data_IF_534936545938
#
_entry.id   IF_534936545938
#
_cell.length_a   1.000
_cell.length_b   1.000
_cell.length_c   1.000
_cell.angle_alpha   90.00
_cell.angle_beta   90.00
_cell.angle_gamma   90.00
#
_symmetry.space_group_name_H-M   'P 1'
#
loop_
_entity.id
_entity.type
_entity.pdbx_description
1 polymer ?
#
# COMPACT_ATOMS: atom_id res chain seq x y z
N UNK A 1 3.78 -20.55 0.72
CA UNK A 1 4.15 -20.33 -1.06
C UNK A 1 4.93 -19.40 -1.50
N UNK A 2 5.85 -18.82 -1.23
CA UNK A 2 6.11 -17.20 -1.51
C UNK A 2 5.71 -17.12 -2.88
N UNK A 3 4.46 -15.60 -3.06
CA UNK A 3 4.96 -15.35 -4.42
C UNK A 3 6.13 -14.08 -4.48
N UNK A 4 6.84 -13.96 -5.61
CA UNK A 4 7.70 -13.44 -5.62
C UNK A 4 7.16 -11.70 -6.27
N UNK A 5 7.18 -10.74 -5.61
CA UNK A 5 7.03 -9.44 -5.60
C UNK A 5 7.91 -8.68 -6.97
N UNK A 6 7.69 -8.49 -8.11
CA UNK A 6 8.94 -7.76 -8.73
C UNK A 6 7.79 -6.37 -9.15
N UNK A 7 7.96 -5.57 -8.52
CA UNK A 7 7.67 -3.78 -8.76
C UNK A 7 8.71 -3.26 -9.44
N UNK A 8 10.06 -3.70 -9.95
CA UNK A 8 11.05 -3.00 -10.57
C UNK A 8 10.07 -2.82 -12.10
N UNK A 9 9.38 -3.32 -12.58
CA UNK A 9 8.35 -3.51 -14.08
C UNK A 9 7.44 -2.17 -13.77
N UNK A 10 6.72 -1.66 -12.32
CA UNK A 10 6.26 -0.75 -12.76
C UNK A 10 7.23 0.87 -12.47
N UNK A 11 8.47 0.71 -12.47
CA UNK A 11 9.42 1.74 -12.46
C UNK A 11 9.21 2.95 -13.49
N UNK A 12 8.83 2.17 -14.42
CA UNK A 12 8.59 3.72 -15.19
C UNK A 12 7.31 4.63 -15.42
N UNK A 13 6.28 3.36 -14.72
CA UNK A 13 4.52 4.20 -14.22
C UNK A 13 4.83 5.17 -13.10
N UNK A 14 5.70 4.45 -12.34
CA UNK A 14 6.16 5.54 -11.18
C UNK A 14 6.68 6.84 -11.12
N UNK A 15 7.59 6.79 -12.48
CA UNK A 15 8.59 8.09 -12.76
C UNK A 15 7.48 8.97 -13.48
N UNK A 16 6.11 8.70 -13.99
CA UNK A 16 5.13 9.05 -15.23
C UNK A 16 4.63 9.85 -13.85
N UNK A 17 4.29 9.17 -13.26
CA UNK A 17 3.07 9.41 -12.29
C UNK A 17 4.06 10.47 -10.93
N UNK A 18 4.88 10.43 -10.47
CA UNK A 18 5.92 11.50 -10.30
C UNK A 18 6.12 12.71 -11.02
N UNK A 19 6.23 12.99 -11.95
CA UNK A 19 6.08 13.92 -13.53
C UNK A 19 4.27 14.33 -13.03
N UNK A 20 3.48 13.55 -13.05
CA UNK A 20 2.47 13.96 -13.11
C UNK A 20 2.00 14.82 -11.93
N UNK A 21 2.53 14.43 -11.11
CA UNK A 21 2.42 14.67 -9.15
C UNK A 21 3.08 16.27 -9.23
N UNK A 22 4.63 16.09 -9.86
CA UNK A 22 4.97 17.47 -9.74
C UNK A 22 4.51 18.79 -10.62
N UNK A 23 3.64 18.42 -11.87
CA UNK A 23 2.80 19.30 -12.68
C UNK A 23 1.81 19.74 -11.70
N UNK A 24 0.97 18.57 -11.22
CA UNK A 24 -0.38 19.08 -10.74
C UNK A 24 -0.17 19.75 -9.38
N UNK A 25 0.76 19.25 -8.39
CA UNK A 25 1.84 20.39 -7.41
C UNK A 25 1.90 21.57 -8.04
N UNK A 26 2.52 22.08 -8.92
CA UNK A 26 2.45 23.81 -9.72
C UNK A 26 1.64 24.25 -10.25
N UNK A 27 0.31 23.75 -9.72
CA UNK A 27 -1.42 24.58 -10.07
C UNK A 27 -1.50 24.39 -11.47
N UNK A 28 -0.44 23.81 -12.47
CA UNK A 28 -0.46 23.13 -13.78
C UNK A 28 -1.25 21.90 -14.15
N UNK A 29 -2.16 22.01 -15.19
CA UNK A 29 -2.56 20.89 -15.65
C UNK A 29 -2.19 19.67 -16.63
N UNK A 30 -1.90 18.59 -15.84
CA UNK A 30 -0.87 17.46 -16.47
C UNK A 30 -1.60 16.53 -17.61
N UNK A 31 -1.50 15.97 -17.93
CA UNK A 31 -2.08 14.87 -18.86
C UNK A 31 -2.95 14.40 -18.74
N UNK A 32 -3.25 13.96 -16.99
CA UNK A 32 -4.31 13.77 -16.29
C UNK A 32 -4.75 14.06 -15.03
N UNK A 33 -5.82 14.22 -14.37
CA UNK A 33 -5.82 13.73 -12.66
C UNK A 33 -5.38 13.05 -12.06
N UNK A 34 -4.19 13.12 -11.34
CA UNK A 34 -3.17 12.15 -10.41
C UNK A 34 -4.01 11.39 -9.42
N UNK A 35 -4.00 9.94 -9.61
CA UNK A 35 -5.42 9.25 -8.68
C UNK A 35 -4.36 8.26 -7.91
N UNK A 36 -4.34 8.72 -5.80
CA UNK A 36 -4.07 8.24 -5.29
C UNK A 36 -4.56 7.67 -4.19
N UNK A 37 -4.88 6.90 -3.91
CA UNK A 37 -5.32 5.72 -2.80
C UNK A 37 -4.98 6.05 -1.53
N UNK A 38 -5.86 6.14 -0.31
CA UNK A 38 -4.64 5.89 0.98
C UNK A 38 -5.73 5.34 1.82
N UNK A 39 -5.13 3.94 2.13
CA UNK A 39 -6.19 2.99 2.58
C UNK A 39 -5.58 2.05 3.60
N UNK A 40 -6.02 2.01 4.89
CA UNK A 40 -5.02 0.98 6.17
C UNK A 40 -4.52 -0.04 5.26
N UNK A 41 -3.70 -1.06 6.18
CA UNK A 41 -3.77 -2.22 5.95
C UNK A 41 -4.89 -3.31 6.27
N UNK A 42 -6.15 -2.90 7.03
CA UNK A 42 -7.42 -3.62 7.28
C UNK A 42 -8.13 -3.87 5.68
N UNK A 43 -8.01 -2.73 4.79
CA UNK A 43 -8.43 -2.79 3.37
C UNK A 43 -7.72 -3.82 2.62
N UNK A 44 -6.56 -3.75 2.70
CA UNK A 44 -5.70 -4.95 1.53
C UNK A 44 -6.17 -6.13 2.03
N UNK A 45 -6.15 -6.53 4.06
CA UNK A 45 -6.54 -7.76 4.45
C UNK A 45 -7.99 -7.96 3.38
N UNK A 46 -8.99 -7.60 3.87
CA UNK A 46 -10.41 -7.29 3.43
C UNK A 46 -9.86 -8.29 1.72
N UNK A 47 -9.41 -7.49 1.06
CA UNK A 47 -9.76 -7.67 -0.30
C UNK A 47 -8.69 -8.85 -0.82
N UNK A 48 -8.06 -9.60 0.32
CA UNK A 48 -7.35 -10.65 -0.13
C UNK A 48 -8.25 -11.99 1.09
N UNK A 49 -9.22 -11.80 1.24
CA UNK A 49 -10.15 -12.70 2.02
C UNK A 49 -9.37 -12.96 3.29
N UNK A 50 -8.27 -12.41 3.55
CA UNK A 50 -7.64 -12.46 5.35
C UNK A 50 -8.24 -11.83 6.45
N UNK A 51 -8.37 -12.41 7.57
CA UNK A 51 -8.77 -12.25 8.62
C UNK A 51 -8.22 -10.88 9.21
N UNK A 52 -8.94 -9.85 9.20
CA UNK A 52 -8.06 -8.85 9.99
C UNK A 52 -7.70 -8.93 11.18
N UNK A 53 -7.91 -9.66 12.16
CA UNK A 53 -7.65 -10.02 13.35
C UNK A 53 -6.20 -10.67 13.60
N UNK A 54 -5.92 -11.43 12.26
CA UNK A 54 -5.03 -12.47 11.79
C UNK A 54 -3.71 -11.20 11.20
N UNK A 55 -4.04 -10.85 10.91
CA UNK A 55 -2.78 -9.49 10.29
C UNK A 55 -2.49 -8.78 11.29
N UNK A 56 -3.69 -7.95 12.30
CA UNK A 56 -3.00 -7.05 13.25
C UNK A 56 -2.58 -7.98 14.71
N UNK A 57 -2.37 -9.46 14.70
CA UNK A 57 -1.74 -10.08 15.36
C UNK A 57 -1.04 -10.57 14.96
N UNK A 58 -0.07 -10.66 13.81
CA UNK A 58 1.25 -11.58 13.29
C UNK A 58 2.10 -11.14 13.87
N UNK A 59 2.46 -9.38 14.07
CA UNK A 59 3.36 -8.77 14.68
C UNK A 59 3.65 -8.98 16.10
N UNK A 60 3.00 -9.84 16.96
CA UNK A 60 2.96 -10.23 18.55
C UNK A 60 3.15 -11.62 18.70
N UNK A 61 3.01 -12.15 17.23
CA UNK A 61 3.35 -13.68 17.50
C UNK A 61 5.16 -13.75 16.52
N UNK A 62 5.13 -13.07 16.53
CA UNK A 62 6.84 -12.68 15.85
C UNK A 62 7.03 -12.59 14.32
N UNK A 63 5.65 -12.92 13.32
CA UNK A 63 5.62 -13.35 12.07
C UNK A 63 5.02 -12.18 11.35
N UNK A 64 5.67 -11.51 10.64
CA UNK A 64 5.52 -10.55 10.06
C UNK A 64 5.17 -10.84 8.36
N UNK A 65 5.27 -11.86 8.34
CA UNK A 65 5.41 -12.14 6.85
C UNK A 65 3.98 -12.14 6.57
N UNK A 66 3.00 -12.27 7.14
CA UNK A 66 1.35 -11.96 6.79
C UNK A 66 0.91 -10.33 6.33
N UNK A 67 1.57 -9.45 7.25
CA UNK A 67 1.46 -7.99 7.26
C UNK A 67 2.50 -7.47 5.37
N UNK A 68 3.48 -8.28 5.58
CA UNK A 68 4.17 -7.50 4.08
C UNK A 68 3.66 -8.55 2.97
N UNK A 69 3.44 -9.80 3.31
CA UNK A 69 2.32 -10.60 1.84
C UNK A 69 1.39 -9.53 1.41
N UNK A 70 0.60 -9.31 2.48
CA UNK A 70 -1.14 -8.27 2.22
C UNK A 70 -0.68 -6.89 1.90
N UNK A 71 0.23 -6.14 2.63
CA UNK A 71 1.13 -4.76 1.92
C UNK A 71 0.84 -4.77 0.43
N UNK A 72 2.20 -6.03 -0.20
CA UNK A 72 3.17 -5.99 -0.83
C UNK A 72 1.50 -6.14 -2.27
N UNK A 73 0.83 -7.10 -1.57
CA UNK A 73 -0.53 -7.55 -2.75
C UNK A 73 -1.54 -6.57 -3.13
N UNK A 74 -1.63 -5.34 -2.05
CA UNK A 74 -2.83 -4.29 -2.09
C UNK A 74 -1.82 -3.24 -2.55
N UNK A 75 -0.66 -3.12 -3.05
CA UNK A 75 0.31 -2.28 -3.61
C UNK A 75 0.46 -2.72 -4.98
N UNK A 76 0.14 -4.16 -5.35
CA UNK A 76 0.30 -4.64 -7.08
C UNK A 76 -1.21 -4.75 -7.05
N UNK A 77 -2.50 -5.09 -6.42
CA UNK A 77 -3.48 -4.59 -6.67
C UNK A 77 -3.98 -2.89 -6.91
N UNK A 78 -2.87 -1.82 -6.54
CA UNK A 78 -3.13 -0.76 -6.73
C UNK A 78 -2.84 -0.06 -7.98
N UNK A 79 -1.37 -0.67 -8.58
CA UNK A 79 -1.40 -0.66 -10.08
C UNK A 79 -2.26 -1.50 -11.00
N UNK A 80 -2.41 -2.71 -10.71
CA UNK A 80 -2.91 -3.62 -11.63
C UNK A 80 -4.79 -3.22 -11.81
N UNK A 81 -4.96 -2.85 -11.06
CA UNK A 81 -6.62 -2.58 -10.64
C UNK A 81 -7.02 -1.37 -10.92
N UNK A 82 -6.50 -0.67 -9.81
CA UNK A 82 -6.87 0.84 -9.17
C UNK A 82 -6.58 1.71 -10.94
N UNK A 83 -5.19 1.64 -11.26
CA UNK A 83 -4.62 2.42 -12.30
C UNK A 83 -3.94 3.63 -10.87
N UNK A 84 -3.57 3.14 -10.09
CA UNK A 84 -2.69 4.34 -8.88
C UNK A 84 -1.86 4.81 -9.67
N UNK A 85 -1.41 6.38 -9.02
CA UNK A 85 -0.18 7.17 -9.46
C UNK A 85 0.42 7.09 -8.02
N UNK A 86 1.12 5.63 -7.87
CA UNK A 86 1.96 5.75 -6.31
C UNK A 86 2.97 5.79 -7.50
N UNK A 87 4.08 6.55 -6.91
CA UNK A 87 5.67 6.75 -6.84
C UNK A 87 6.40 5.80 -6.13
N UNK A 88 6.13 4.94 -5.35
CA UNK A 88 6.67 3.85 -5.09
C UNK A 88 6.05 2.75 -4.18
N UNK A 89 7.03 1.75 -3.52
CA UNK A 89 6.26 0.38 -2.77
C UNK A 89 7.64 0.90 -1.42
N UNK A 90 6.46 0.41 -0.75
CA UNK A 90 6.90 0.46 1.03
C UNK A 90 6.08 -0.32 1.77
N UNK A 91 6.67 -1.14 2.39
CA UNK A 91 6.01 -2.11 3.72
C UNK A 91 6.05 -1.10 5.08
N UNK A 92 5.25 -1.08 5.99
CA UNK A 92 5.15 -0.64 7.52
C UNK A 92 4.86 -1.53 8.58
N UNK A 93 5.25 -1.84 9.94
CA UNK A 93 4.55 -1.85 11.12
C UNK A 93 3.29 -1.72 10.91
N UNK A 94 1.80 -2.07 10.72
CA UNK A 94 0.47 -1.45 10.79
C UNK A 94 0.13 -2.47 12.07
N UNK A 95 0.40 -1.42 13.42
CA UNK A 95 -0.09 -2.05 14.87
C UNK A 95 -1.55 -1.86 14.50
N UNK A 96 -2.50 -1.74 13.60
CA UNK A 96 -4.13 -0.87 13.66
C UNK A 96 -3.92 -0.05 14.46
N UNK A 97 -5.73 -0.19 14.99
CA UNK A 97 -6.46 0.63 16.66
C UNK A 97 -5.65 0.19 17.45
N UNK A 98 -5.00 -0.88 17.75
CA UNK A 98 -4.03 -0.99 19.13
C UNK A 98 -3.04 -0.05 19.63
N UNK A 99 -2.27 0.41 18.57
CA UNK A 99 -1.35 1.63 18.67
C UNK A 99 -2.33 2.62 19.03
N UNK A 100 -3.19 2.98 19.08
CA UNK A 100 -3.99 4.16 19.47
C UNK A 100 -4.37 3.65 21.23
N UNK A 101 -4.71 2.59 21.72
CA UNK A 101 -5.34 2.04 22.71
C UNK A 101 -3.52 2.18 23.64
N UNK A 102 -2.80 2.10 23.37
CA UNK A 102 -1.09 1.67 23.82
C UNK A 102 -1.01 3.01 24.18
N UNK A 103 -1.02 4.44 23.05
CA UNK A 103 -1.00 5.65 23.19
C UNK A 103 -1.35 6.81 24.16
N UNK A 104 -2.84 6.27 23.83
CA UNK A 104 -3.41 7.16 25.15
C UNK A 104 -4.32 6.42 26.31
N UNK A 105 -3.56 5.14 26.08
CA UNK A 105 -3.42 4.32 27.90
C UNK A 105 -2.58 5.39 29.14
#
# INVERSE_FOLDING_TARGET
>A
MGRRWDFSRYKERMGEAERRLSIARSFREPDRVPVRISVGGSYFAWLQGVNIKDYYRAPWEGNFDLQIEVQLEGQRWCFEELGDDRTGVSVWLDLGPISEGIFFG
#
